data_IF_217911344903
#
_entry.id   IF_217911344903
#
_cell.length_a   1.000
_cell.length_b   1.000
_cell.length_c   1.000
_cell.angle_alpha   90.00
_cell.angle_beta   90.00
_cell.angle_gamma   90.00
#
_symmetry.space_group_name_H-M   'P 1'
#
loop_
_entity.id
_entity.type
_entity.pdbx_description
1 polymer ?
#
# COMPACT_ATOMS: atom_id res chain seq x y z
N UNK A 1 2.20 45.39 14.36
CA UNK A 1 2.28 43.63 15.07
C UNK A 1 1.32 42.93 15.66
N UNK A 2 0.83 41.88 14.99
CA UNK A 2 -0.49 41.26 15.53
C UNK A 2 0.00 40.15 15.88
N UNK A 3 -0.30 39.92 17.30
CA UNK A 3 0.56 38.30 17.73
C UNK A 3 -0.50 37.63 17.05
N UNK A 4 -0.24 36.54 16.45
CA UNK A 4 -0.54 35.36 15.63
C UNK A 4 -0.79 34.37 17.28
N UNK A 5 -2.31 34.47 17.29
CA UNK A 5 -3.20 33.30 18.66
C UNK A 5 -2.11 31.94 17.74
N UNK A 6 -1.47 31.01 18.47
CA UNK A 6 -1.43 30.05 18.21
C UNK A 6 -1.77 29.00 19.04
N UNK A 7 -3.18 28.55 18.34
CA UNK A 7 -4.23 27.74 18.42
C UNK A 7 -3.82 26.18 18.29
N UNK A 8 -3.67 24.77 18.31
CA UNK A 8 -3.72 23.98 18.50
C UNK A 8 -1.90 23.29 18.10
N UNK A 9 -2.21 22.73 19.67
CA UNK A 9 -1.27 22.22 20.15
C UNK A 9 -1.22 20.40 19.82
N UNK A 10 -0.77 19.55 19.19
CA UNK A 10 -0.70 18.11 19.22
C UNK A 10 -1.25 17.64 20.12
N UNK A 11 -1.88 16.76 20.27
CA UNK A 11 -1.80 15.75 21.20
C UNK A 11 -0.15 15.40 21.91
N UNK A 12 0.64 15.25 22.73
CA UNK A 12 1.74 14.97 23.39
C UNK A 12 1.84 13.51 22.69
N UNK A 13 1.25 13.11 22.18
CA UNK A 13 1.68 11.54 21.34
C UNK A 13 2.85 11.11 21.19
N UNK A 14 3.28 10.06 22.01
CA UNK A 14 4.55 9.47 21.26
C UNK A 14 6.16 10.28 21.55
N UNK A 15 5.52 11.51 23.17
CA UNK A 15 6.52 11.88 23.83
C UNK A 15 7.41 10.55 24.40
N UNK A 16 8.50 10.66 24.79
CA UNK A 16 10.07 9.59 24.66
C UNK A 16 9.94 8.40 24.09
N UNK A 17 9.54 8.48 22.72
CA UNK A 17 9.37 7.11 21.79
C UNK A 17 11.36 7.11 20.93
N UNK A 18 11.54 5.77 21.54
CA UNK A 18 12.89 5.86 20.50
C UNK A 18 13.19 5.81 19.20
N UNK A 19 14.38 6.98 18.86
CA UNK A 19 14.50 7.04 17.61
C UNK A 19 15.17 5.98 17.19
N UNK A 20 14.66 5.56 15.56
CA UNK A 20 14.42 3.80 14.95
C UNK A 20 16.09 4.27 14.12
N UNK A 21 16.37 5.77 14.16
CA UNK A 21 17.47 6.20 12.91
C UNK A 21 18.32 6.19 13.71
N UNK A 22 18.62 7.08 15.43
CA UNK A 22 19.52 7.48 16.16
C UNK A 22 20.23 6.77 16.92
N UNK A 23 20.31 5.16 16.63
CA UNK A 23 20.69 4.47 17.35
C UNK A 23 21.35 4.33 18.87
N UNK A 24 20.13 4.92 19.40
CA UNK A 24 20.40 5.25 21.04
C UNK A 24 20.58 6.87 21.20
N UNK A 25 21.02 7.62 20.24
CA UNK A 25 21.68 9.10 20.37
C UNK A 25 20.52 10.36 20.88
N UNK A 26 18.84 9.47 20.52
CA UNK A 26 17.90 10.42 20.76
C UNK A 26 17.61 10.11 22.06
N UNK A 27 17.37 11.01 22.62
CA UNK A 27 16.56 10.74 24.41
C UNK A 27 15.16 9.97 24.22
N UNK A 28 14.50 10.20 22.89
CA UNK A 28 12.83 9.71 23.18
C UNK A 28 12.23 10.98 22.13
N UNK A 29 11.65 11.10 21.59
CA UNK A 29 10.80 12.16 20.11
C UNK A 29 10.22 13.05 21.74
N UNK A 30 10.70 14.05 20.75
CA UNK A 30 10.61 15.88 21.42
C UNK A 30 9.65 16.31 20.06
N UNK A 31 8.64 16.31 20.67
CA UNK A 31 7.22 17.09 19.60
C UNK A 31 7.89 18.71 19.81
N UNK A 32 8.38 19.02 17.92
CA UNK A 32 8.20 20.94 17.95
C UNK A 32 6.69 20.89 17.64
N UNK A 33 6.30 22.41 18.13
CA UNK A 33 5.10 23.05 18.57
C UNK A 33 4.11 23.19 16.69
N UNK A 34 5.22 23.34 15.76
CA UNK A 34 4.77 23.38 14.54
C UNK A 34 5.51 22.36 13.69
N UNK A 35 6.85 21.88 13.46
CA UNK A 35 7.23 21.25 12.88
C UNK A 35 7.36 19.37 13.00
N UNK A 36 7.51 18.51 12.12
CA UNK A 36 7.13 17.34 12.47
C UNK A 36 8.19 16.91 12.18
N UNK A 37 9.43 16.73 13.20
CA UNK A 37 10.73 16.82 13.12
C UNK A 37 10.56 16.94 15.13
N UNK A 38 11.60 15.70 15.73
CA UNK A 38 12.15 15.86 16.98
C UNK A 38 12.70 16.52 17.08
N UNK A 39 12.33 17.57 18.07
CA UNK A 39 13.46 18.56 18.89
C UNK A 39 14.81 17.93 19.16
N UNK A 40 15.16 16.80 19.64
CA UNK A 40 16.57 16.58 20.16
C UNK A 40 17.23 15.89 19.58
N UNK A 41 16.96 15.17 17.94
CA UNK A 41 17.89 14.81 17.33
C UNK A 41 17.27 15.05 15.56
N UNK A 42 16.56 15.89 15.69
CA UNK A 42 16.13 16.39 14.25
C UNK A 42 15.34 15.60 12.89
N UNK A 43 15.21 14.15 13.64
CA UNK A 43 14.83 13.03 12.48
C UNK A 43 13.28 13.52 12.68
N UNK A 44 12.61 12.81 11.07
CA UNK A 44 10.91 12.92 11.18
C UNK A 44 10.09 12.23 12.50
N UNK A 45 9.11 12.62 12.99
CA UNK A 45 7.89 11.91 13.53
C UNK A 45 7.78 10.83 13.09
N UNK A 46 8.07 10.26 11.76
CA UNK A 46 8.29 8.61 11.31
C UNK A 46 9.20 7.97 12.13
N UNK A 47 10.55 8.29 11.94
CA UNK A 47 11.67 7.92 12.48
C UNK A 47 11.67 7.45 13.94
N UNK A 48 10.02 7.82 15.02
CA UNK A 48 9.95 7.30 16.07
C UNK A 48 9.15 6.42 16.39
N UNK A 49 8.53 6.18 15.28
CA UNK A 49 7.67 4.98 15.26
C UNK A 49 6.27 5.58 16.33
N UNK A 50 5.77 6.58 15.69
CA UNK A 50 4.42 6.64 16.48
C UNK A 50 3.12 6.58 16.35
N UNK A 51 2.96 5.31 15.00
CA UNK A 51 1.56 5.02 15.26
C UNK A 51 1.84 3.49 15.29
N UNK A 52 0.25 3.33 15.34
CA UNK A 52 0.04 2.43 15.91
C UNK A 52 -0.17 1.37 14.87
N UNK A 53 -0.59 -0.46 14.84
CA UNK A 53 -1.52 -0.79 13.46
C UNK A 53 -2.74 -0.34 13.17
N UNK A 54 -3.60 0.18 14.08
CA UNK A 54 -4.70 0.55 14.11
C UNK A 54 -5.09 2.03 13.38
N UNK A 55 -4.37 3.09 13.90
CA UNK A 55 -3.98 3.88 13.34
C UNK A 55 -3.67 3.98 11.72
N UNK A 56 -2.93 3.34 11.54
CA UNK A 56 -2.41 2.88 10.23
C UNK A 56 -3.65 2.55 9.31
N UNK A 57 -4.31 1.53 10.03
CA UNK A 57 -5.57 0.99 9.22
C UNK A 57 -6.51 1.59 9.34
N UNK A 58 -6.56 2.86 10.10
CA UNK A 58 -8.02 4.10 9.86
C UNK A 58 -7.16 4.90 8.87
N UNK A 59 -5.77 5.04 8.67
CA UNK A 59 -5.56 6.06 7.89
C UNK A 59 -5.48 5.84 6.45
N UNK A 60 -5.57 4.31 6.43
CA UNK A 60 -5.44 3.77 4.87
C UNK A 60 -7.05 3.70 4.33
N UNK A 61 -7.57 3.62 5.30
CA UNK A 61 -9.43 3.13 5.34
C UNK A 61 -9.96 4.37 5.00
N UNK A 62 -9.46 5.66 5.38
CA UNK A 62 -9.88 7.03 5.02
C UNK A 62 -9.27 7.56 3.63
N UNK A 63 -8.14 7.15 3.59
CA UNK A 63 -7.33 7.03 2.43
C UNK A 63 -8.02 6.69 0.93
N UNK A 64 -8.59 4.60 1.37
CA UNK A 64 -9.33 4.38 0.39
C UNK A 64 -10.78 4.75 0.11
N UNK A 65 -11.49 5.30 1.65
CA UNK A 65 -12.60 5.51 1.43
C UNK A 65 -13.49 6.94 0.99
N UNK A 66 -14.21 6.28 -0.30
CA UNK A 66 -14.75 7.37 -1.69
C UNK A 66 -13.86 7.27 -2.65
N UNK A 67 -13.04 6.47 -2.69
CA UNK A 67 -12.34 6.01 -3.96
C UNK A 67 -13.04 4.50 -4.76
N UNK A 68 -12.47 3.83 -5.70
CA UNK A 68 -12.89 2.84 -6.70
C UNK A 68 -12.73 1.55 -5.68
N UNK A 69 -12.29 1.83 -4.44
CA UNK A 69 -11.59 0.66 -4.03
C UNK A 69 -12.05 0.45 -2.18
N UNK A 70 -13.08 1.19 -1.79
CA UNK A 70 -13.78 0.83 -1.07
C UNK A 70 -14.15 -0.45 -0.52
N UNK A 71 -14.47 -1.32 -1.27
CA UNK A 71 -14.10 -2.66 -1.10
C UNK A 71 -13.03 -3.03 -0.05
N UNK A 72 -11.98 -2.46 -0.22
CA UNK A 72 -11.01 -2.66 0.57
C UNK A 72 -10.98 -2.07 2.18
N UNK A 73 -12.44 -1.44 2.42
CA UNK A 73 -12.24 -1.16 3.69
C UNK A 73 -13.54 -1.50 4.08
N UNK A 74 -13.26 -1.59 5.43
CA UNK A 74 -15.04 -1.99 6.55
C UNK A 74 -16.02 -0.35 7.06
N UNK A 75 -16.51 -0.54 7.12
CA UNK A 75 -17.33 0.30 8.41
C UNK A 75 -17.36 -0.36 9.15
N UNK A 76 -16.51 0.67 10.80
CA UNK A 76 -16.31 0.80 12.40
C UNK A 76 -17.98 0.85 12.74
N UNK A 77 -18.32 -0.36 13.44
CA UNK A 77 -19.81 0.12 14.37
C UNK A 77 -19.84 0.64 15.43
N UNK A 78 -20.59 1.59 15.39
CA UNK A 78 -20.99 2.70 16.31
C UNK A 78 -20.15 3.90 16.50
N UNK A 79 -19.36 4.44 15.06
CA UNK A 79 -18.97 5.66 14.67
C UNK A 79 -19.23 6.05 14.18
N UNK A 80 -19.05 7.47 13.72
CA UNK A 80 -19.32 8.57 12.56
C UNK A 80 -19.08 8.16 11.16
N UNK A 81 -19.58 7.08 10.70
CA UNK A 81 -18.73 6.73 9.36
C UNK A 81 -17.43 6.28 9.12
N UNK A 82 -16.73 6.37 10.15
CA UNK A 82 -15.63 5.91 9.88
C UNK A 82 -15.17 4.62 9.25
N UNK A 83 -14.14 4.24 8.55
CA UNK A 83 -14.00 3.11 7.78
C UNK A 83 -11.97 2.82 7.96
N UNK A 84 -12.31 1.46 8.12
CA UNK A 84 -10.81 1.36 8.55
C UNK A 84 -10.19 0.31 7.63
N UNK A 85 -9.26 -0.24 7.21
CA UNK A 85 -8.59 -1.08 6.17
C UNK A 85 -9.02 -2.36 6.53
N UNK A 86 -9.09 -3.41 5.78
CA UNK A 86 -9.52 -4.23 5.93
C UNK A 86 -7.83 -5.00 4.97
N UNK A 87 -6.86 -5.11 6.39
CA UNK A 87 -5.63 -5.32 6.01
C UNK A 87 -5.42 -6.80 5.91
N UNK A 88 -4.93 -7.67 5.08
CA UNK A 88 -4.44 -9.09 5.01
C UNK A 88 -3.33 -9.43 5.56
N UNK A 89 -3.73 -9.96 7.13
CA UNK A 89 -2.68 -10.59 7.31
C UNK A 89 -2.36 -11.78 6.89
N UNK A 90 -1.19 -12.19 7.16
CA UNK A 90 -0.99 -13.27 6.59
C UNK A 90 -0.08 -14.41 7.40
N UNK A 91 -0.16 -16.00 8.20
CA UNK A 91 -0.15 -16.70 8.95
C UNK A 91 0.31 -17.91 8.17
N UNK A 92 1.80 -17.98 8.34
CA UNK A 92 2.33 -19.47 7.32
C UNK A 92 2.71 -20.26 8.69
N UNK A 93 2.00 -21.05 8.51
CA UNK A 93 2.98 -22.29 9.35
C UNK A 93 3.93 -23.59 8.63
N UNK A 94 4.91 -23.60 9.30
CA UNK A 94 5.60 -24.83 8.60
C UNK A 94 5.55 -25.98 9.42
N UNK A 95 5.37 -27.33 8.97
CA UNK A 95 5.59 -28.28 9.96
C UNK A 95 6.91 -28.67 9.87
N UNK A 96 7.61 -28.78 11.43
CA UNK A 96 9.01 -29.54 10.94
C UNK A 96 8.61 -30.77 11.69
N UNK A 97 8.59 -31.75 10.88
CA UNK A 97 9.09 -33.16 10.95
C UNK A 97 10.19 -33.66 11.57
N UNK A 98 11.35 -33.07 11.99
CA UNK A 98 12.61 -33.50 12.14
C UNK A 98 12.77 -34.67 13.66
N UNK A 99 11.75 -34.39 14.44
CA UNK A 99 11.68 -34.43 15.85
C UNK A 99 10.87 -35.67 16.32
N UNK A 100 11.04 -36.38 16.85
CA UNK A 100 9.71 -37.40 17.66
C UNK A 100 8.51 -37.05 17.92
N UNK A 101 8.32 -36.17 17.56
CA UNK A 101 7.19 -34.85 17.79
C UNK A 101 7.33 -33.50 17.14
N UNK A 102 6.10 -33.54 16.66
CA UNK A 102 5.92 -33.01 14.89
C UNK A 102 5.91 -31.11 15.75
N UNK A 103 6.84 -30.23 15.58
CA UNK A 103 6.76 -28.71 15.87
C UNK A 103 5.91 -27.86 14.89
N UNK A 104 5.86 -26.83 14.76
CA UNK A 104 5.50 -25.94 14.12
C UNK A 104 5.95 -24.21 14.04
N UNK A 105 6.37 -24.27 13.55
CA UNK A 105 7.32 -22.37 13.09
C UNK A 105 6.27 -21.93 12.54
N UNK A 106 5.66 -21.09 13.26
CA UNK A 106 4.32 -19.66 12.72
C UNK A 106 5.36 -18.78 12.57
N UNK A 107 4.84 -18.02 11.08
CA UNK A 107 5.35 -16.98 10.67
C UNK A 107 4.30 -16.02 10.39
N UNK A 108 4.68 -14.74 10.94
CA UNK A 108 3.53 -13.91 10.53
C UNK A 108 3.52 -12.62 9.96
N UNK A 109 3.13 -12.41 8.68
CA UNK A 109 3.49 -11.50 7.91
C UNK A 109 2.42 -10.12 8.14
N UNK A 110 2.63 -8.96 8.61
CA UNK A 110 1.84 -8.05 9.36
C UNK A 110 0.99 -7.14 8.09
N UNK A 111 1.06 -7.83 6.33
CA UNK A 111 0.39 -7.39 5.45
C UNK A 111 1.12 -8.15 4.40
N UNK A 112 0.05 -8.13 3.61
CA UNK A 112 0.16 -9.04 2.54
C UNK A 112 -0.93 -8.40 1.21
N UNK A 113 -0.28 -8.73 -0.24
CA UNK A 113 -1.10 -8.30 -0.98
C UNK A 113 -2.95 -8.26 -1.27
N UNK A 114 -3.79 -7.57 -1.20
CA UNK A 114 -5.17 -7.61 -1.70
C UNK A 114 -5.86 -8.93 -2.37
N UNK A 115 -6.66 -9.55 -1.74
CA UNK A 115 -6.91 -11.05 -2.51
C UNK A 115 -6.15 -11.88 -2.76
N UNK A 116 -4.73 -12.22 -2.21
CA UNK A 116 -4.14 -13.01 -2.03
C UNK A 116 -4.07 -13.76 -0.82
N UNK A 117 -3.96 -15.12 -1.11
CA UNK A 117 -3.73 -15.86 -0.10
C UNK A 117 -3.08 -17.37 -0.02
N UNK A 118 -2.55 -18.05 0.92
CA UNK A 118 -1.83 -19.52 0.60
C UNK A 118 -0.54 -19.15 -0.43
N UNK A 119 -0.16 -19.90 -1.42
CA UNK A 119 0.50 -19.89 -1.94
C UNK A 119 1.15 -18.98 -2.75
N UNK A 120 0.14 -18.16 -2.99
CA UNK A 120 0.35 -17.16 -4.23
C UNK A 120 1.07 -16.00 -3.56
N UNK A 121 0.53 -15.90 -2.26
CA UNK A 121 1.06 -14.75 -1.18
C UNK A 121 2.40 -14.79 -0.97
N UNK A 122 3.09 -16.33 -0.61
CA UNK A 122 4.29 -16.61 -0.36
C UNK A 122 5.01 -16.34 -1.52
N UNK A 123 5.12 -17.04 -3.22
CA UNK A 123 5.87 -16.91 -4.20
C UNK A 123 5.79 -15.05 -4.18
N UNK A 124 4.91 -14.39 -3.45
CA UNK A 124 5.19 -12.36 -3.86
C UNK A 124 6.07 -12.47 -2.71
N UNK A 125 5.77 -12.73 -1.25
CA UNK A 125 6.60 -12.56 -0.64
C UNK A 125 8.22 -12.85 -1.32
N UNK A 126 8.54 -14.43 -1.42
CA UNK A 126 9.82 -14.48 -1.97
C UNK A 126 10.26 -13.74 -2.60
N UNK A 127 9.79 -13.12 -3.72
CA UNK A 127 9.81 -11.63 -4.61
C UNK A 127 10.83 -10.46 -3.77
N UNK A 128 9.76 -10.35 -2.59
CA UNK A 128 10.65 -9.10 -1.76
C UNK A 128 11.50 -9.61 -0.93
N UNK A 129 12.87 -8.85 -1.36
CA UNK A 129 14.35 -8.91 0.05
C UNK A 129 13.37 -8.94 1.17
N UNK A 130 14.55 -9.97 2.21
CA UNK A 130 13.84 -10.60 3.21
C UNK A 130 14.18 -9.44 4.39
N UNK A 131 15.55 -8.40 3.92
CA UNK A 131 14.62 -7.29 5.29
C UNK A 131 14.09 -6.39 4.83
N UNK A 132 13.21 -6.70 3.83
CA UNK A 132 11.91 -5.70 3.54
C UNK A 132 10.63 -6.31 3.57
N UNK A 133 10.34 -7.73 3.69
CA UNK A 133 9.86 -8.27 4.42
C UNK A 133 8.94 -8.26 5.45
N UNK A 134 7.65 -7.57 5.40
CA UNK A 134 6.82 -7.47 6.71
C UNK A 134 6.39 -8.47 7.86
N UNK A 135 7.59 -9.48 8.09
CA UNK A 135 7.44 -9.98 8.94
C UNK A 135 6.96 -9.80 10.46
N UNK A 136 6.37 -9.99 11.59
CA UNK A 136 6.23 -9.24 12.61
C UNK A 136 6.96 -9.32 13.40
N UNK A 137 7.81 -8.32 14.43
CA UNK A 137 8.79 -8.28 15.25
C UNK A 137 9.86 -7.91 14.07
N UNK A 138 10.10 -7.58 12.79
CA UNK A 138 11.45 -7.92 12.19
C UNK A 138 11.61 -6.41 11.89
N UNK A 139 12.76 -6.11 11.69
CA UNK A 139 12.87 -4.37 10.92
C UNK A 139 12.40 -4.30 9.48
N UNK A 140 11.65 -5.30 8.86
CA UNK A 140 11.04 -5.39 7.92
C UNK A 140 9.78 -4.84 7.81
N UNK A 141 8.98 -5.37 8.87
CA UNK A 141 7.32 -4.33 9.52
C UNK A 141 7.89 -3.29 9.82
N UNK A 142 8.54 -2.98 10.73
CA UNK A 142 8.91 -1.45 11.04
C UNK A 142 9.39 -0.69 9.97
N UNK A 143 10.28 -1.18 8.77
CA UNK A 143 10.45 -0.86 7.50
C UNK A 143 9.42 -0.11 6.67
N UNK A 144 8.19 -1.30 6.70
CA UNK A 144 6.85 -0.92 6.21
C UNK A 144 6.23 0.09 7.03
N UNK A 145 5.71 -0.26 7.91
CA UNK A 145 5.19 1.42 8.85
C UNK A 145 6.04 2.51 8.54
N UNK A 146 7.31 2.81 8.54
CA UNK A 146 8.00 4.43 8.35
C UNK A 146 7.76 4.25 6.99
N UNK A 147 7.50 3.46 5.80
CA UNK A 147 6.94 4.19 4.67
C UNK A 147 5.86 4.19 4.39
N UNK A 148 4.73 3.72 5.35
CA UNK A 148 3.30 4.24 5.57
C UNK A 148 3.02 5.17 6.47
N UNK A 149 3.93 5.91 7.10
CA UNK A 149 4.06 6.98 7.79
C UNK A 149 4.37 8.51 6.83
N UNK A 150 5.19 8.09 5.74
CA UNK A 150 6.16 9.04 4.80
C UNK A 150 5.33 9.00 3.69
N UNK A 151 4.90 7.81 3.01
CA UNK A 151 4.46 7.89 1.83
C UNK A 151 3.37 8.19 1.71
N UNK A 152 1.93 8.03 2.63
CA UNK A 152 0.52 8.88 2.75
C UNK A 152 0.79 9.52 4.00
N UNK A 153 1.42 10.54 4.06
CA UNK A 153 1.13 11.74 5.46
C UNK A 153 -0.63 11.97 5.90
N UNK A 154 -0.88 11.45 6.85
CA UNK A 154 -2.48 11.92 7.18
C UNK A 154 -2.72 13.28 6.88
N UNK A 155 -2.08 14.42 7.38
CA UNK A 155 -2.11 15.77 6.98
C UNK A 155 -1.93 16.19 5.21
N UNK A 156 -1.63 15.17 4.54
CA UNK A 156 -1.91 15.63 3.41
C UNK A 156 -3.53 15.08 2.80
N UNK A 157 -3.76 14.54 3.35
CA UNK A 157 -5.43 13.56 3.02
C UNK A 157 -6.61 14.64 4.06
N UNK A 158 -6.37 14.78 5.18
CA UNK A 158 -7.31 14.67 5.65
C UNK A 158 -7.38 16.56 6.09
N UNK A 159 -7.89 17.49 5.63
CA UNK A 159 -7.74 18.69 6.45
C UNK A 159 -7.95 18.61 8.08
N UNK A 160 -8.68 18.51 8.55
CA UNK A 160 -8.69 18.14 10.08
C UNK A 160 -7.40 17.76 10.70
N UNK A 161 -6.37 17.15 10.04
CA UNK A 161 -4.96 16.79 10.32
C UNK A 161 -4.02 18.16 9.90
N UNK A 162 -4.48 19.51 8.78
CA UNK A 162 -3.25 20.05 8.76
C UNK A 162 -3.61 21.10 9.83
N UNK A 163 -2.18 22.24 9.79
CA UNK A 163 -2.54 23.34 11.31
C UNK A 163 -2.58 24.82 9.80
N UNK A 164 -3.65 25.24 10.53
CA UNK A 164 -3.64 26.64 10.33
C UNK A 164 -4.36 27.01 8.77
N UNK A 165 -5.19 26.09 8.18
CA UNK A 165 -5.97 26.25 6.88
C UNK A 165 -6.82 27.32 7.21
N UNK A 166 -7.10 28.45 6.71
CA UNK A 166 -8.66 29.10 6.30
C UNK A 166 -9.71 28.79 6.35
N UNK A 167 -10.71 29.08 6.90
CA UNK A 167 -11.85 28.63 6.97
C UNK A 167 -12.53 28.40 4.68
N UNK A 168 -11.66 28.75 3.79
CA UNK A 168 -12.10 29.14 2.50
C UNK A 168 -10.56 27.66 2.11
N UNK A 169 -9.44 27.26 2.67
CA UNK A 169 -8.73 26.51 2.49
C UNK A 169 -9.00 25.05 2.62
N UNK A 170 -9.61 25.10 3.81
CA UNK A 170 -10.42 23.73 4.21
C UNK A 170 -11.13 22.82 2.80
N UNK A 171 -12.11 23.91 1.90
CA UNK A 171 -12.89 23.34 1.10
C UNK A 171 -11.98 23.05 -0.63
N UNK A 172 -10.88 23.92 -0.38
CA UNK A 172 -9.97 23.26 -1.40
C UNK A 172 -9.62 22.20 -1.14
N UNK A 173 -8.81 21.92 -0.15
CA UNK A 173 -8.22 20.82 0.44
C UNK A 173 -9.27 19.19 0.26
N UNK A 174 -10.23 19.81 0.32
CA UNK A 174 -11.52 18.47 0.54
C UNK A 174 -11.37 18.29 -1.14
N UNK A 175 -11.42 19.31 -1.49
CA UNK A 175 -11.91 19.42 -3.26
C UNK A 175 -10.56 18.26 -3.87
N UNK A 176 -9.36 18.62 -3.65
CA UNK A 176 -7.82 18.09 -4.00
C UNK A 176 -8.04 17.04 -3.20
N UNK A 177 -8.27 16.57 -1.91
CA UNK A 177 -8.34 15.06 -2.09
C UNK A 177 -9.40 14.10 -2.73
N UNK A 178 -10.28 14.81 -2.48
CA UNK A 178 -11.48 14.34 -3.82
C UNK A 178 -10.88 13.59 -4.95
N UNK A 179 -10.42 14.92 -5.82
CA UNK A 179 -10.28 15.01 -7.08
C UNK A 179 -8.94 13.67 -7.17
N UNK A 180 -7.56 13.61 -6.31
CA UNK A 180 -6.61 12.41 -6.36
C UNK A 180 -7.34 11.09 -6.15
N UNK A 181 -8.49 11.19 -5.33
CA UNK A 181 -8.91 10.04 -5.12
C UNK A 181 -9.72 9.45 -6.18
N UNK A 182 -10.04 10.05 -6.88
CA UNK A 182 -10.87 9.87 -8.14
C UNK A 182 -10.28 9.09 -9.33
N UNK A 183 -8.98 9.85 -9.75
CA UNK A 183 -8.31 10.31 -10.69
C UNK A 183 -6.99 10.06 -10.79
N UNK A 184 -6.02 9.77 -9.62
CA UNK A 184 -4.98 9.24 -9.41
C UNK A 184 -4.56 7.67 -8.54
N UNK A 185 -5.11 7.92 -7.68
CA UNK A 185 -5.29 7.08 -6.71
C UNK A 185 -5.61 5.78 -7.24
N UNK A 186 -4.65 4.82 -6.66
CA UNK A 186 -4.85 3.21 -7.35
C UNK A 186 -4.64 1.98 -5.99
N UNK A 187 -4.68 0.84 -6.17
CA UNK A 187 -4.06 -0.13 -5.66
C UNK A 187 -3.70 -0.98 -6.45
N UNK A 188 -2.36 -1.58 -6.46
CA UNK A 188 -2.27 -2.52 -7.14
C UNK A 188 -2.27 -3.52 -6.88
N UNK A 189 -2.61 -4.70 -8.35
CA UNK A 189 -4.09 -6.18 -7.92
C UNK A 189 -2.10 -6.80 -8.63
N UNK A 190 -2.28 -7.71 -7.72
CA UNK A 190 -1.52 -9.26 -7.95
C UNK A 190 -1.67 -10.42 -8.43
N UNK A 191 -1.67 -10.59 -9.75
CA UNK A 191 -1.78 -11.55 -10.63
C UNK A 191 -0.40 -12.48 -11.22
N UNK A 192 -0.95 -14.06 -12.12
CA UNK A 192 0.46 -14.07 -12.50
C UNK A 192 0.33 -13.32 -13.96
N UNK A 193 1.76 -12.92 -14.62
CA UNK A 193 1.84 -12.63 -15.93
C UNK A 193 0.50 -12.93 -17.04
N UNK A 194 -0.50 -12.01 -17.58
CA UNK A 194 -1.00 -12.04 -18.64
C UNK A 194 -2.56 -12.22 -18.07
N UNK A 195 -2.66 -12.22 -16.41
CA UNK A 195 -3.69 -12.46 -16.06
C UNK A 195 -4.81 -11.36 -14.97
N UNK A 196 -3.82 -10.24 -15.23
CA UNK A 196 -4.27 -8.63 -14.88
C UNK A 196 -5.49 -8.19 -15.55
N UNK A 197 -6.32 -8.19 -13.97
CA UNK A 197 -8.02 -7.22 -14.64
C UNK A 197 -9.01 -8.32 -14.46
N UNK A 198 -8.55 -9.74 -14.58
CA UNK A 198 -9.75 -10.53 -14.74
C UNK A 198 -11.10 -10.16 -13.46
N UNK A 199 -11.02 -9.70 -12.98
CA UNK A 199 -11.75 -9.25 -12.28
C UNK A 199 -13.17 -8.52 -12.49
N UNK A 200 -13.31 -8.06 -14.05
CA UNK A 200 -14.47 -6.88 -14.56
C UNK A 200 -14.25 -7.70 -15.83
N UNK A 201 -14.74 -8.81 -16.43
CA UNK A 201 -14.78 -9.27 -17.48
C UNK A 201 -16.24 -10.51 -17.02
N UNK A 202 -17.42 -9.50 -17.11
CA UNK A 202 -18.64 -10.88 -17.20
C UNK A 202 -18.60 -11.01 -18.99
N UNK A 203 -18.43 -12.08 -19.14
CA UNK A 203 -18.90 -13.47 -20.28
C UNK A 203 -19.78 -12.57 -21.38
N UNK A 204 -20.01 -11.91 -21.85
CA UNK A 204 -20.81 -11.41 -23.25
C UNK A 204 -20.98 -12.64 -23.80
N UNK A 205 -21.92 -13.54 -24.09
CA UNK A 205 -22.09 -14.59 -25.03
C UNK A 205 -21.92 -14.19 -25.87
N UNK A 206 -20.90 -15.10 -26.94
CA UNK A 206 -20.85 -14.94 -28.46
C UNK A 206 -21.71 -15.73 -28.97
N UNK A 207 -22.88 -15.12 -29.09
CA UNK A 207 -24.13 -16.23 -30.33
C UNK A 207 -22.69 -16.82 -31.01
N UNK A 208 -23.40 -18.33 -31.02
CA UNK A 208 -22.26 -19.46 -31.66
C UNK A 208 -24.05 -20.33 -31.98
N UNK A 209 -24.49 -20.15 -33.07
CA UNK A 209 -25.64 -20.57 -33.18
C UNK A 209 -25.64 -22.46 -33.68
N UNK A 210 -26.71 -23.23 -32.98
CA UNK A 210 -26.58 -24.51 -32.78
C UNK A 210 -27.07 -25.43 -33.99
N UNK A 211 -25.83 -26.65 -34.27
CA UNK A 211 -26.88 -27.23 -35.27
C UNK A 211 -26.31 -28.50 -34.80
N UNK A 212 -27.57 -29.50 -34.14
CA UNK A 212 -27.40 -30.88 -33.37
C UNK A 212 -27.33 -32.40 -34.14
N UNK A 213 -26.24 -32.63 -34.35
CA UNK A 213 -25.89 -34.00 -34.61
C UNK A 213 -24.43 -34.86 -34.45
N UNK A 214 -24.23 -35.45 -33.13
CA UNK A 214 -24.41 -36.75 -32.87
C UNK A 214 -23.46 -37.09 -30.96
N UNK A 215 -23.93 -38.05 -30.96
CA UNK A 215 -23.83 -38.94 -29.47
C UNK A 215 -22.27 -39.12 -28.59
N UNK A 216 -22.27 -39.53 -27.88
CA UNK A 216 -20.59 -39.15 -26.94
C UNK A 216 -19.96 -40.42 -26.91
N UNK A 217 -18.52 -40.68 -26.67
CA UNK A 217 -17.07 -40.35 -25.89
C UNK A 217 -16.94 -40.17 -25.01
N UNK A 218 -16.59 -41.04 -24.26
CA UNK A 218 -16.38 -41.21 -22.27
C UNK A 218 -14.71 -40.76 -22.40
N UNK A 219 -13.99 -40.42 -21.70
CA UNK A 219 -13.06 -39.37 -20.98
C UNK A 219 -11.75 -40.06 -20.62
N UNK A 220 -10.62 -39.56 -21.30
CA UNK A 220 -8.99 -39.07 -21.01
C UNK A 220 -8.68 -38.15 -21.60
N UNK A 221 -7.92 -37.30 -21.12
CA UNK A 221 -7.56 -37.27 -20.02
C UNK A 221 -5.64 -36.47 -20.44
N UNK A 222 -5.99 -35.10 -20.54
CA UNK A 222 -4.24 -33.80 -20.65
C UNK A 222 -5.30 -32.48 -21.17
N UNK A 223 -6.03 -31.26 -20.58
CA UNK A 223 -5.65 -30.85 -20.70
C UNK A 223 -3.97 -30.04 -20.43
N UNK A 224 -3.62 -29.98 -21.15
CA UNK A 224 -2.28 -29.30 -21.41
C UNK A 224 -2.50 -27.84 -21.89
N UNK A 225 -3.12 -27.21 -20.75
CA UNK A 225 -3.59 -25.10 -20.78
C UNK A 225 -1.54 -25.12 -21.58
N UNK A 226 -1.42 -25.11 -22.78
CA UNK A 226 -0.77 -24.17 -23.42
C UNK A 226 -0.75 -22.99 -23.62
N UNK A 227 0.37 -22.43 -22.16
CA UNK A 227 0.40 -21.14 -21.53
C UNK A 227 1.09 -21.15 -22.74
N UNK A 228 0.29 -20.35 -23.54
CA UNK A 228 1.32 -19.03 -24.85
C UNK A 228 2.84 -18.25 -23.97
N UNK A 229 3.77 -18.92 -24.33
CA UNK A 229 4.82 -18.17 -23.31
C UNK A 229 5.00 -16.92 -23.85
N UNK A 230 3.78 -16.26 -23.23
CA UNK A 230 4.46 -14.78 -23.39
C UNK A 230 5.84 -13.96 -22.77
N UNK A 231 6.54 -13.33 -23.71
CA UNK A 231 7.77 -12.53 -23.29
C UNK A 231 7.54 -11.51 -22.61
N UNK A 232 7.04 -11.87 -21.31
CA UNK A 232 6.70 -10.93 -20.03
C UNK A 232 7.68 -10.02 -19.58
N UNK A 233 7.60 -8.75 -19.90
CA UNK A 233 8.68 -7.90 -19.03
C UNK A 233 8.40 -7.31 -18.18
N UNK A 234 9.12 -6.56 -16.89
CA UNK A 234 9.08 -5.78 -16.01
C UNK A 234 9.11 -4.30 -16.83
N UNK A 235 8.13 -3.84 -16.22
CA UNK A 235 8.31 -2.08 -17.03
C UNK A 235 9.07 -1.21 -16.19
N UNK A 236 9.62 -1.04 -14.77
CA UNK A 236 11.01 -0.91 -14.40
C UNK A 236 12.13 -1.27 -14.71
N UNK A 237 12.52 -2.67 -14.70
CA UNK A 237 13.92 -2.86 -15.03
C UNK A 237 14.12 -3.74 -16.07
N UNK A 238 13.00 -3.89 -17.05
CA UNK A 238 13.09 -4.26 -18.56
C UNK A 238 13.26 -6.07 -18.46
N UNK A 239 13.66 -6.21 -17.31
CA UNK A 239 13.76 -7.74 -17.55
C UNK A 239 12.85 -8.89 -17.23
N UNK A 240 12.87 -10.11 -18.22
CA UNK A 240 11.69 -10.75 -18.36
C UNK A 240 11.32 -11.38 -16.81
N UNK A 241 9.88 -11.56 -17.04
CA UNK A 241 9.04 -12.12 -16.02
C UNK A 241 8.54 -13.68 -15.98
N UNK A 242 9.08 -14.33 -15.57
CA UNK A 242 8.56 -15.52 -15.24
C UNK A 242 6.96 -15.79 -15.34
N UNK A 243 6.64 -16.58 -16.09
CA UNK A 243 4.81 -16.95 -16.23
C UNK A 243 4.19 -17.09 -14.95
N UNK A 244 4.80 -18.03 -13.89
CA UNK A 244 4.63 -18.59 -13.26
C UNK A 244 4.70 -17.93 -11.62
N UNK A 245 5.55 -16.18 -11.96
CA UNK A 245 6.01 -15.78 -11.04
C UNK A 245 4.81 -14.55 -10.75
N UNK A 246 4.57 -13.91 -9.61
CA UNK A 246 3.62 -13.27 -9.47
C UNK A 246 4.37 -11.84 -10.10
N UNK A 247 3.70 -10.94 -10.34
CA UNK A 247 3.31 -9.67 -10.99
C UNK A 247 2.44 -8.86 -10.12
N UNK A 248 2.84 -7.22 -10.37
CA UNK A 248 1.82 -6.26 -9.86
C UNK A 248 1.29 -6.00 -11.17
N UNK A 249 0.19 -5.39 -11.16
CA UNK A 249 -0.21 -4.45 -11.78
C UNK A 249 -1.26 -3.34 -11.40
N UNK A 250 -1.39 -2.59 -12.16
CA UNK A 250 -1.51 -0.80 -11.97
C UNK A 250 -2.87 -0.66 -12.87
N UNK A 251 -3.96 -0.45 -12.43
CA UNK A 251 -5.28 -0.55 -13.04
C UNK A 251 -5.29 0.78 -14.23
N UNK A 252 -4.86 1.75 -13.45
CA UNK A 252 -4.18 2.95 -14.50
C UNK A 252 -3.74 3.16 -15.36
N UNK A 253 -2.56 2.16 -14.98
CA UNK A 253 -1.75 2.32 -16.41
C UNK A 253 -1.96 1.40 -17.10
N UNK A 254 -3.24 0.68 -16.79
CA UNK A 254 -3.92 -0.31 -18.01
C UNK A 254 -3.40 -1.74 -17.40
N UNK A 255 -3.55 -2.50 -18.23
CA UNK A 255 -2.93 -4.31 -17.79
C UNK A 255 -2.20 -5.08 -18.83
N UNK A 256 -1.42 -4.20 -19.91
CA UNK A 256 -0.28 -3.99 -20.35
C UNK A 256 0.77 -4.07 -19.92
N UNK A 257 1.10 -3.53 -18.51
CA UNK A 257 1.86 -2.98 -18.05
C UNK A 257 1.99 -3.94 -16.89
N UNK A 258 3.22 -4.52 -16.11
CA UNK A 258 3.14 -5.50 -15.11
C UNK A 258 5.08 -4.79 -14.27
N UNK A 259 5.06 -5.56 -13.23
CA UNK A 259 6.34 -4.79 -12.39
C UNK A 259 6.40 -5.92 -11.57
N UNK A 260 7.77 -6.25 -11.55
CA UNK A 260 8.55 -7.15 -10.28
C UNK A 260 7.47 -6.40 -9.10
N UNK A 261 7.16 -7.26 -8.06
CA UNK A 261 7.28 -7.36 -6.77
C UNK A 261 8.04 -5.91 -6.30
N UNK A 262 9.40 -6.02 -6.25
CA UNK A 262 10.29 -5.16 -6.08
C UNK A 262 10.23 -3.93 -6.65
N UNK A 263 9.86 -3.77 -8.00
CA UNK A 263 10.18 -3.05 -9.25
C UNK A 263 8.79 -1.66 -8.79
N UNK A 264 7.90 -2.06 -8.21
CA UNK A 264 6.75 -0.97 -7.95
C UNK A 264 7.02 -0.01 -7.24
N UNK A 265 7.56 1.20 -7.85
CA UNK A 265 8.31 1.71 -7.00
C UNK A 265 7.92 3.26 -7.20
N UNK A 266 7.63 4.29 -6.41
CA UNK A 266 7.61 5.41 -6.79
C UNK A 266 8.92 6.24 -7.88
N UNK A 267 8.49 6.87 -9.07
CA UNK A 267 9.24 7.32 -9.77
C UNK A 267 10.47 8.26 -9.28
N UNK A 268 10.21 8.87 -8.12
CA UNK A 268 10.83 10.00 -7.42
C UNK A 268 12.15 9.55 -6.48
N UNK A 269 11.47 8.92 -5.71
CA UNK A 269 12.40 8.36 -4.55
C UNK A 269 12.59 6.94 -4.45
N UNK A 270 12.13 6.44 -5.53
CA UNK A 270 12.84 4.27 -6.22
C UNK A 270 12.53 3.78 -4.93
N UNK A 271 11.57 4.17 -3.97
CA UNK A 271 10.76 2.92 -2.97
C UNK A 271 9.93 2.93 -3.18
N UNK A 272 9.72 1.14 -2.74
CA UNK A 272 8.55 0.42 -3.07
C UNK A 272 7.65 1.20 -2.06
N UNK A 273 6.23 1.13 -3.30
CA UNK A 273 4.90 1.59 -3.01
C UNK A 273 4.15 1.00 -1.83
N UNK A 274 3.79 1.67 -0.74
CA UNK A 274 3.97 1.35 1.14
C UNK A 274 1.97 0.16 0.27
N UNK A 275 2.25 -0.94 0.95
CA UNK A 275 1.10 -1.83 0.42
C UNK A 275 0.37 -1.65 -1.16
N UNK A 276 1.13 -1.76 -1.87
CA UNK A 276 0.78 -1.28 -3.27
C UNK A 276 -0.05 -0.09 -4.01
N UNK A 277 -0.25 1.01 -2.69
CA UNK A 277 -1.08 2.33 -2.67
C UNK A 277 -0.04 3.10 -3.66
N UNK A 278 -0.54 3.66 -4.92
CA UNK A 278 -0.13 4.54 -5.81
C UNK A 278 -0.60 5.54 -6.44
N UNK A 279 -0.15 6.52 -6.93
CA UNK A 279 -1.10 7.79 -7.66
C UNK A 279 -0.21 7.31 -8.92
N UNK A 280 -1.33 7.24 -9.80
CA UNK A 280 -0.51 7.41 -11.23
C UNK A 280 -1.15 9.00 -12.07
N UNK A 281 0.08 9.60 -12.46
CA UNK A 281 1.06 10.77 -13.19
C UNK A 281 1.77 10.56 -14.38
N UNK A 282 1.33 11.36 -15.33
CA UNK A 282 2.68 11.02 -16.48
C UNK A 282 2.83 10.08 -17.00
N UNK A 283 2.27 8.68 -17.07
CA UNK A 283 2.91 7.62 -17.37
C UNK A 283 3.53 6.77 -16.41
N UNK A 284 3.70 7.33 -14.76
CA UNK A 284 4.61 6.83 -14.03
C UNK A 284 3.67 6.92 -12.55
N UNK A 285 3.73 5.51 -11.80
CA UNK A 285 3.90 5.45 -10.47
C UNK A 285 4.40 6.71 -9.31
N UNK A 286 3.39 7.18 -8.69
CA UNK A 286 4.41 7.89 -7.27
C UNK A 286 3.30 7.14 -5.94
N UNK A 287 4.36 7.94 -5.30
CA UNK A 287 3.64 7.73 -3.77
C UNK A 287 2.78 8.68 -3.40
N UNK A 288 1.96 8.57 -2.70
CA UNK A 288 1.18 9.60 -2.09
C UNK A 288 1.58 11.53 -1.39
N UNK A 289 2.88 10.88 -0.76
CA UNK A 289 3.54 12.51 -0.66
C UNK A 289 4.43 12.78 -1.87
N UNK A 290 4.95 12.51 -2.88
CA UNK A 290 5.49 12.88 -3.87
C UNK A 290 4.41 13.39 -4.93
N UNK A 291 3.28 12.69 -5.27
CA UNK A 291 2.35 13.19 -5.69
C UNK A 291 2.07 14.27 -5.59
N UNK A 292 1.51 14.49 -4.10
CA UNK A 292 1.08 15.92 -4.22
C UNK A 292 1.95 17.18 -3.60
N UNK A 293 3.26 16.65 -3.56
CA UNK A 293 4.10 17.93 -3.36
C UNK A 293 4.45 18.00 -5.31
N UNK A 294 3.91 17.36 -6.17
CA UNK A 294 3.85 17.84 -7.55
C UNK A 294 3.25 18.39 -8.40
N UNK A 295 2.51 18.12 -7.34
CA UNK A 295 0.96 19.38 -7.54
C UNK A 295 0.92 21.08 -6.55
N UNK A 296 1.50 20.77 -5.18
CA UNK A 296 1.19 21.48 -4.47
C UNK A 296 2.83 21.95 -3.65
N UNK A 297 3.26 22.80 -3.32
CA UNK A 297 4.79 22.86 -2.58
C UNK A 297 4.72 22.42 -1.21
N UNK A 298 5.77 21.42 -0.66
CA UNK A 298 5.36 21.20 0.68
C UNK A 298 5.90 21.95 1.62
N UNK A 299 5.63 22.64 2.39
CA UNK A 299 6.44 23.61 3.65
C UNK A 299 7.58 22.74 4.16
N UNK A 300 8.90 23.37 3.96
CA UNK A 300 9.90 22.53 4.80
C UNK A 300 9.65 22.56 6.33
N UNK A 301 8.97 23.45 6.77
CA UNK A 301 8.35 23.35 8.52
C UNK A 301 7.99 22.10 8.71
N UNK A 302 6.39 22.66 8.57
CA UNK A 302 5.27 21.54 9.05
C UNK A 302 5.11 20.54 8.18
N UNK A 303 5.92 20.19 7.05
CA UNK A 303 5.51 19.18 6.01
C UNK A 303 4.12 18.74 4.97
N UNK A 304 3.39 20.06 5.30
CA UNK A 304 2.10 19.93 4.63
C UNK A 304 2.63 20.67 3.36
N UNK A 305 1.54 20.13 2.34
CA UNK A 305 1.10 20.47 1.44
C UNK A 305 0.41 21.88 0.94
#
# INVERSE_FOLDING_TARGET
PALLQMSGSQPQLGRGAPCLRCRGLCTGFEPHSWRKICKSCKCSQEEHGLSSELDDDRKIGRLLSGSGHASLTARIKGGDGARIYKRNRMIVTNPNISGKDPTFDTVTYEWAPPGLTGLRAMQYMEQVPRELQPVAGTEGALHRRRRLARQLPLHDQDPAQCRGLAEGEHRLMEEFVKKYKAEALGVGEVALPGQGGGGKEEEKPQDKSIDPGRAPESPNGALESTATAGNYRCDTCQQAVPGDCPVVYAARAGYSRQWHPACFVCCRCAEPLVDLIYFWKSGAAWCGRHYCESLRPRCAGCDEV
#
